data_IF_398440606470
#
_entry.id   IF_398440606470
#
_cell.length_a   1.000
_cell.length_b   1.000
_cell.length_c   1.000
_cell.angle_alpha   90.00
_cell.angle_beta   90.00
_cell.angle_gamma   90.00
#
_symmetry.space_group_name_H-M   'P 1'
#
loop_
_entity.id
_entity.type
_entity.pdbx_description
1 polymer ?
#
# COMPACT_ATOMS: atom_id res chain seq x y z
N UNK A 1 3.53 -14.63 1.83
CA UNK A 1 4.35 -14.32 0.57
C UNK A 1 4.88 -13.07 1.32
N UNK A 2 6.16 -12.98 1.01
CA UNK A 2 6.80 -11.56 0.88
C UNK A 2 7.28 -11.13 -0.54
N UNK A 3 6.24 -10.17 -1.05
CA UNK A 3 5.79 -9.81 -2.16
C UNK A 3 7.36 -9.09 -2.51
N UNK A 4 7.91 -9.52 -3.73
CA UNK A 4 9.59 -8.82 -4.42
C UNK A 4 8.57 -8.12 -5.16
N UNK A 5 9.56 -7.00 -5.63
CA UNK A 5 9.60 -5.85 -6.95
C UNK A 5 10.13 -7.11 -8.13
N UNK A 6 9.25 -7.38 -9.16
CA UNK A 6 9.94 -7.93 -10.16
C UNK A 6 9.92 -7.19 -11.30
N UNK A 7 10.52 -6.82 -12.43
CA UNK A 7 10.27 -6.06 -13.54
C UNK A 7 9.58 -7.13 -14.53
N UNK A 8 8.86 -6.83 -15.50
CA UNK A 8 7.91 -6.65 -16.49
C UNK A 8 9.24 -7.31 -17.58
N UNK A 9 8.41 -7.45 -19.02
CA UNK A 9 9.25 -7.94 -20.57
C UNK A 9 9.59 -6.28 -20.68
N UNK A 10 8.89 -5.29 -20.42
CA UNK A 10 9.24 -3.21 -20.75
C UNK A 10 10.14 -3.30 -19.91
N UNK A 11 10.46 -3.62 -18.64
CA UNK A 11 11.34 -3.56 -17.46
C UNK A 11 10.72 -2.24 -16.52
N UNK A 12 9.45 -2.54 -16.45
CA UNK A 12 8.52 -1.86 -15.52
C UNK A 12 8.56 -2.76 -14.42
N UNK A 13 8.68 -1.91 -13.17
CA UNK A 13 8.68 -2.37 -11.59
C UNK A 13 6.62 -2.91 -10.92
N UNK A 14 7.20 -3.82 -11.05
CA UNK A 14 5.77 -4.48 -10.70
C UNK A 14 6.04 -5.53 -9.28
N UNK A 15 5.05 -5.70 -8.38
CA UNK A 15 4.82 -6.42 -7.18
C UNK A 15 4.48 -8.30 -7.89
N UNK A 16 5.14 -8.97 -7.27
CA UNK A 16 5.06 -10.76 -7.43
C UNK A 16 5.78 -11.33 -7.29
N UNK A 17 5.46 -12.94 -7.30
CA UNK A 17 6.43 -13.80 -7.22
C UNK A 17 7.38 -13.65 -8.17
N UNK A 18 9.11 -13.67 -7.75
CA UNK A 18 10.07 -13.35 -8.91
C UNK A 18 10.29 -14.48 -9.17
N UNK A 19 10.15 -14.85 -10.48
CA UNK A 19 11.37 -16.16 -10.99
C UNK A 19 12.22 -16.85 -10.30
N UNK A 20 12.82 -17.42 -9.62
CA UNK A 20 14.30 -17.78 -9.19
C UNK A 20 14.23 -17.35 -7.44
N UNK A 21 13.50 -16.65 -7.24
CA UNK A 21 12.79 -16.52 -5.05
C UNK A 21 13.22 -17.93 -5.08
N UNK A 22 13.84 -17.98 -3.80
CA UNK A 22 13.67 -19.37 -3.14
C UNK A 22 12.11 -19.65 -2.52
N UNK A 23 11.34 -19.87 -3.26
CA UNK A 23 10.30 -20.62 -3.21
C UNK A 23 9.79 -21.69 -2.15
N UNK A 24 10.93 -22.54 -1.91
CA UNK A 24 10.43 -23.56 -1.37
C UNK A 24 10.88 -23.02 0.53
N UNK A 25 9.70 -22.97 0.79
CA UNK A 25 9.52 -23.04 2.95
C UNK A 25 10.92 -23.65 3.22
N UNK A 26 10.58 -24.51 2.74
CA UNK A 26 12.01 -25.86 3.01
C UNK A 26 13.69 -25.09 3.73
N UNK A 27 14.09 -23.91 2.44
CA UNK A 27 15.12 -23.50 2.58
C UNK A 27 15.33 -22.59 3.41
N UNK A 28 14.29 -21.64 3.66
CA UNK A 28 14.37 -20.82 4.78
C UNK A 28 14.20 -21.57 6.56
N UNK A 29 13.42 -22.54 5.92
CA UNK A 29 13.20 -23.31 7.59
C UNK A 29 15.07 -24.04 7.96
N UNK A 30 15.48 -24.46 6.53
CA UNK A 30 16.88 -25.05 6.75
C UNK A 30 18.03 -23.96 7.24
N UNK A 31 17.80 -22.52 6.83
CA UNK A 31 18.48 -22.00 7.56
C UNK A 31 18.30 -21.16 8.88
N UNK A 32 17.02 -21.11 8.83
CA UNK A 32 16.33 -21.06 10.78
C UNK A 32 16.40 -22.29 11.77
N UNK A 33 16.80 -23.79 11.32
CA UNK A 33 17.16 -24.61 12.69
C UNK A 33 18.68 -24.64 12.36
N UNK A 34 19.29 -24.30 11.00
CA UNK A 34 20.90 -23.99 11.61
C UNK A 34 21.51 -23.03 11.59
N UNK A 35 20.89 -22.07 12.20
CA UNK A 35 20.70 -20.61 13.15
C UNK A 35 20.69 -20.96 14.84
N UNK A 36 19.40 -21.29 14.92
CA UNK A 36 19.01 -22.39 16.10
C UNK A 36 20.10 -23.21 16.66
N UNK A 37 21.10 -23.18 16.02
CA UNK A 37 22.08 -24.27 16.87
C UNK A 37 22.35 -25.51 15.96
N UNK A 38 21.37 -25.42 14.72
CA UNK A 38 21.61 -27.06 13.88
C UNK A 38 23.29 -27.05 13.02
N UNK A 39 23.64 -27.86 12.28
CA UNK A 39 24.20 -27.72 11.72
C UNK A 39 24.88 -26.93 10.69
N UNK A 40 25.69 -26.81 11.34
CA UNK A 40 26.93 -25.40 10.68
C UNK A 40 27.04 -25.31 9.13
N UNK A 41 27.10 -26.58 8.86
CA UNK A 41 27.62 -26.57 6.78
C UNK A 41 25.97 -26.07 6.17
N UNK A 42 25.20 -27.21 6.66
CA UNK A 42 23.40 -26.53 6.38
C UNK A 42 23.16 -25.44 6.30
N UNK A 43 23.82 -24.51 7.61
CA UNK A 43 23.32 -23.09 7.42
C UNK A 43 23.94 -22.06 6.56
N UNK A 44 25.03 -22.45 6.22
CA UNK A 44 25.80 -21.59 5.46
C UNK A 44 25.80 -22.91 4.07
N UNK A 45 24.92 -23.39 3.38
CA UNK A 45 25.11 -23.74 2.41
C UNK A 45 23.68 -23.23 1.72
N UNK A 46 22.79 -23.17 3.11
CA UNK A 46 21.44 -22.51 2.29
C UNK A 46 21.82 -21.13 2.07
N UNK A 47 22.68 -20.32 3.30
CA UNK A 47 22.46 -18.82 3.08
C UNK A 47 23.27 -18.53 1.82
N UNK A 48 24.46 -19.28 1.51
CA UNK A 48 24.97 -18.94 0.24
C UNK A 48 24.58 -19.51 -1.18
N UNK A 49 23.79 -20.50 -1.20
CA UNK A 49 21.99 -20.75 -2.13
C UNK A 49 21.37 -19.40 -1.88
N UNK A 50 20.87 -18.91 -1.36
CA UNK A 50 20.04 -17.94 -0.74
C UNK A 50 20.66 -16.56 -1.50
N UNK A 51 21.85 -16.09 -1.38
CA UNK A 51 23.05 -15.31 -1.51
C UNK A 51 22.96 -15.36 -3.40
N UNK A 52 23.18 -16.58 -4.02
CA UNK A 52 23.56 -17.16 -5.28
C UNK A 52 22.27 -16.52 -6.18
N UNK A 53 20.72 -16.86 -5.37
CA UNK A 53 19.41 -16.79 -5.77
C UNK A 53 18.93 -15.02 -5.79
N UNK A 54 19.43 -14.38 -5.05
CA UNK A 54 19.24 -13.37 -4.94
C UNK A 54 20.16 -12.31 -5.85
N UNK A 55 21.76 -12.73 -6.06
CA UNK A 55 22.49 -12.46 -6.74
C UNK A 55 22.24 -12.46 -8.33
N UNK A 56 21.63 -13.45 -8.64
CA UNK A 56 20.87 -13.80 -10.18
C UNK A 56 19.44 -13.00 -10.38
N UNK A 57 18.63 -12.67 -9.27
CA UNK A 57 17.29 -11.69 -9.41
C UNK A 57 17.85 -10.52 -9.50
N UNK A 58 19.01 -9.58 -8.69
CA UNK A 58 19.47 -8.52 -8.24
C UNK A 58 20.86 -8.80 -8.65
N UNK A 59 21.51 -8.63 -9.71
CA UNK A 59 23.22 -8.70 -10.03
C UNK A 59 23.67 -7.75 -9.44
N UNK A 60 23.35 -6.30 -9.53
CA UNK A 60 23.19 -5.37 -8.84
C UNK A 60 23.26 -4.64 -7.29
N UNK A 61 23.11 -6.00 -6.74
CA UNK A 61 22.23 -5.98 -5.28
C UNK A 61 21.27 -5.55 -4.84
N UNK A 62 19.97 -5.99 -3.77
CA UNK A 62 18.89 -5.50 -3.33
C UNK A 62 18.73 -4.09 -3.40
N UNK A 63 17.54 -3.50 -4.42
CA UNK A 63 16.83 -2.17 -4.92
C UNK A 63 16.60 -1.65 -3.41
N UNK A 64 17.15 -1.56 -2.23
CA UNK A 64 16.23 -1.29 -1.20
C UNK A 64 16.44 0.37 -1.31
N UNK A 65 17.50 1.03 -1.41
CA UNK A 65 16.68 2.47 -1.54
C UNK A 65 15.86 3.22 -2.24
N UNK A 66 15.55 2.19 -3.51
CA UNK A 66 14.75 2.64 -4.55
C UNK A 66 13.28 2.28 -4.14
N UNK A 67 13.72 0.77 -3.26
CA UNK A 67 11.70 0.28 -2.82
C UNK A 67 11.79 1.12 -1.38
N UNK A 68 12.11 2.11 -0.60
CA UNK A 68 12.11 3.09 0.25
C UNK A 68 11.38 4.06 -0.17
N UNK A 69 12.18 4.61 -1.52
CA UNK A 69 11.42 5.62 -2.19
C UNK A 69 9.82 5.22 -2.53
N UNK A 70 9.68 4.49 -3.20
CA UNK A 70 8.60 4.04 -3.65
C UNK A 70 7.42 3.67 -2.60
N UNK A 71 7.83 2.61 -1.63
CA UNK A 71 6.74 3.05 -0.38
C UNK A 71 6.67 4.60 0.17
N UNK A 72 7.70 5.74 0.63
CA UNK A 72 7.53 6.95 1.10
C UNK A 72 6.27 7.48 -0.65
N UNK A 73 6.24 6.88 -1.33
CA UNK A 73 5.24 7.81 -2.30
C UNK A 73 3.83 7.09 -2.76
N UNK A 74 4.12 5.85 -2.16
CA UNK A 74 2.68 5.16 -2.18
C UNK A 74 1.82 5.35 -0.80
N UNK A 75 2.99 5.48 0.46
CA UNK A 75 2.17 6.01 1.64
C UNK A 75 1.76 7.41 1.31
N UNK A 76 2.26 8.11 0.70
CA UNK A 76 1.59 9.48 0.70
C UNK A 76 0.47 9.69 -0.03
N UNK A 77 0.45 8.78 -1.07
CA UNK A 77 -1.03 8.73 -1.70
C UNK A 77 -1.93 8.01 -1.16
N UNK A 78 -1.63 7.32 -0.01
CA UNK A 78 -2.40 5.82 0.97
C UNK A 78 -3.20 7.00 1.85
N UNK A 79 -2.32 7.96 2.10
CA UNK A 79 -2.72 8.99 3.61
C UNK A 79 -3.60 9.90 2.82
N UNK A 80 -3.61 10.33 1.68
CA UNK A 80 -4.25 11.41 0.83
C UNK A 80 -5.78 10.80 0.50
N UNK A 81 -5.58 9.66 -0.39
CA UNK A 81 -6.86 8.60 -0.85
C UNK A 81 -7.32 8.59 0.31
N UNK A 82 -7.04 7.62 1.58
CA UNK A 82 -7.74 7.00 2.67
C UNK A 82 -8.75 8.19 3.40
N UNK A 83 -7.81 9.92 3.36
CA UNK A 83 -8.67 11.12 3.71
C UNK A 83 -9.79 10.88 3.40
N UNK A 84 -10.05 11.06 1.73
CA UNK A 84 -11.04 11.77 0.82
C UNK A 84 -11.71 10.67 1.36
N UNK A 85 -12.28 8.90 1.04
CA UNK A 85 -12.71 8.32 1.33
C UNK A 85 -13.21 7.85 2.73
N UNK A 86 -12.25 8.13 3.87
CA UNK A 86 -13.07 8.46 4.94
C UNK A 86 -13.72 9.27 5.22
N UNK A 87 -13.54 10.67 4.94
CA UNK A 87 -14.48 11.83 4.52
C UNK A 87 -15.43 11.60 3.93
N UNK A 88 -15.76 11.06 2.94
CA UNK A 88 -17.14 10.49 2.00
C UNK A 88 -17.70 9.74 2.89
N UNK A 89 -17.39 8.72 3.78
CA UNK A 89 -18.02 7.84 4.62
C UNK A 89 -18.82 8.69 5.23
N UNK A 90 -17.90 9.79 6.07
CA UNK A 90 -18.64 10.50 6.96
C UNK A 90 -19.78 11.10 6.90
N UNK A 91 -19.69 11.88 5.12
CA UNK A 91 -20.72 12.13 4.09
C UNK A 91 -22.31 11.30 4.42
N UNK A 92 -21.68 10.39 4.22
CA UNK A 92 -22.83 8.95 3.58
C UNK A 92 -23.56 8.97 4.95
N UNK A 93 -22.80 8.99 6.12
CA UNK A 93 -23.51 8.74 7.82
C UNK A 93 -24.10 9.88 7.57
N UNK A 94 -23.86 11.32 7.85
CA UNK A 94 -24.12 12.60 8.12
C UNK A 94 -25.34 12.64 7.31
N UNK A 95 -25.36 12.09 5.93
CA UNK A 95 -26.34 12.46 5.38
C UNK A 95 -27.85 11.52 5.50
N UNK A 96 -27.79 10.25 6.41
CA UNK A 96 -29.17 9.07 7.00
C UNK A 96 -29.08 10.12 8.34
N UNK A 97 -30.32 9.70 8.76
CA UNK A 97 -31.23 10.04 9.71
C UNK A 97 -30.72 8.83 10.97
N UNK A 98 -30.88 9.85 11.72
CA UNK A 98 -30.03 8.93 13.21
C UNK A 98 -28.87 8.65 13.42
N UNK A 99 -27.69 8.85 12.14
CA UNK A 99 -26.23 8.93 12.17
C UNK A 99 -25.59 9.85 12.09
N UNK A 100 -25.50 10.96 12.60
CA UNK A 100 -25.05 12.18 12.62
C UNK A 100 -23.81 12.03 13.80
N UNK A 101 -23.89 11.66 14.42
CA UNK A 101 -22.92 11.23 15.83
C UNK A 101 -21.77 10.03 15.56
N UNK A 102 -22.15 9.63 14.10
CA UNK A 102 -21.07 8.45 13.64
C UNK A 102 -20.37 9.22 12.66
N UNK A 103 -20.87 10.08 12.13
CA UNK A 103 -20.28 11.25 11.02
C UNK A 103 -19.40 12.31 11.77
N UNK A 104 -19.66 12.57 12.89
CA UNK A 104 -18.71 13.80 13.89
C UNK A 104 -17.99 12.91 14.32
N UNK A 105 -17.84 11.38 14.51
CA UNK A 105 -16.58 10.77 14.86
C UNK A 105 -15.73 10.59 14.63
N UNK A 106 -16.22 10.43 12.93
CA UNK A 106 -15.47 10.11 11.90
C UNK A 106 -14.35 10.85 11.60
N UNK A 107 -15.34 12.46 11.87
CA UNK A 107 -14.88 13.51 10.98
C UNK A 107 -13.58 14.15 12.28
N UNK A 108 -14.04 14.05 13.81
CA UNK A 108 -12.87 14.41 14.93
C UNK A 108 -11.56 13.35 14.74
N UNK A 109 -11.70 11.72 14.55
CA UNK A 109 -10.87 11.11 14.21
C UNK A 109 -9.70 11.60 13.06
N UNK A 110 -10.54 11.77 11.87
CA UNK A 110 -9.86 12.72 10.52
C UNK A 110 -9.29 13.77 11.03
N UNK A 111 -9.39 14.78 11.90
CA UNK A 111 -8.86 15.87 12.27
C UNK A 111 -7.87 15.97 13.14
N UNK A 112 -8.04 14.88 13.93
CA UNK A 112 -6.86 14.14 14.38
C UNK A 112 -5.57 13.66 13.55
N UNK A 113 -6.03 12.60 12.95
CA UNK A 113 -5.48 11.59 12.29
C UNK A 113 -4.33 12.55 11.31
N UNK A 114 -5.30 13.28 10.33
CA UNK A 114 -4.57 14.37 9.08
C UNK A 114 -4.32 15.67 9.01
N UNK A 115 -4.87 15.81 10.55
CA UNK A 115 -4.44 17.70 10.66
C UNK A 115 -4.95 18.16 9.60
N UNK A 116 -4.22 19.26 9.41
CA UNK A 116 -4.08 20.53 8.09
C UNK A 116 -4.04 19.81 6.94
N UNK A 117 -3.89 18.24 6.87
CA UNK A 117 -4.14 17.76 5.39
C UNK A 117 -5.54 18.09 5.16
N UNK A 118 -6.17 17.88 6.19
CA UNK A 118 -8.85 18.17 5.86
C UNK A 118 -8.09 19.42 6.14
N UNK A 119 -8.57 19.92 5.70
CA UNK A 119 -9.07 21.91 5.67
C UNK A 119 -10.58 22.05 4.62
N UNK A 120 -11.39 21.49 5.66
CA UNK A 120 -12.95 21.83 4.99
C UNK A 120 -13.30 23.68 4.92
N UNK A 121 -13.50 24.35 4.64
CA UNK A 121 -14.19 25.51 3.98
C UNK A 121 -14.94 25.61 5.65
N UNK A 122 -15.56 25.01 6.16
CA UNK A 122 -16.47 24.41 7.47
C UNK A 122 -16.83 23.41 7.64
N UNK A 123 -17.55 23.34 8.68
CA UNK A 123 -17.62 22.22 9.64
C UNK A 123 -18.64 21.28 9.34
N UNK A 124 -19.64 21.41 8.91
CA UNK A 124 -20.90 20.63 8.13
C UNK A 124 -20.45 19.80 6.91
N UNK A 125 -21.67 19.05 7.20
CA UNK A 125 -21.30 17.76 5.88
C UNK A 125 -21.25 18.24 4.64
N UNK A 126 -21.98 19.51 4.16
CA UNK A 126 -22.09 19.81 3.05
C UNK A 126 -20.65 20.62 2.62
N UNK A 127 -19.98 20.84 3.79
CA UNK A 127 -18.58 21.77 3.52
C UNK A 127 -17.60 20.57 3.34
N UNK A 128 -18.00 19.17 3.91
CA UNK A 128 -17.12 18.29 4.02
C UNK A 128 -17.70 17.71 2.86
N UNK A 129 -18.30 17.54 1.78
CA UNK A 129 -18.63 17.29 0.68
C UNK A 129 -18.21 17.41 -0.55
N UNK A 130 -18.03 18.80 -0.66
CA UNK A 130 -17.85 19.81 -1.48
C UNK A 130 -15.84 19.66 -1.35
N UNK A 131 -15.35 19.81 -0.29
CA UNK A 131 -14.40 19.09 0.39
C UNK A 131 -13.28 18.03 -0.91
N UNK A 132 -14.52 16.66 -0.06
CA UNK A 132 -14.00 15.91 -1.13
C UNK A 132 -14.31 15.77 -2.32
N UNK A 133 -15.60 16.37 -3.02
CA UNK A 133 -15.19 16.33 -4.60
C UNK A 133 -13.77 17.17 -5.19
N UNK A 134 -13.57 18.63 -4.64
CA UNK A 134 -12.34 19.29 -4.81
C UNK A 134 -11.47 18.58 -4.57
N UNK A 135 -11.15 17.31 -3.78
CA UNK A 135 -10.06 16.72 -3.08
C UNK A 135 -10.40 14.90 -4.13
N UNK A 136 -11.31 14.73 -4.64
CA UNK A 136 -11.66 13.24 -5.48
C UNK A 136 -10.35 12.74 -6.32
N UNK A 137 -9.67 13.63 -7.12
CA UNK A 137 -8.39 13.06 -7.31
C UNK A 137 -7.08 12.29 -6.71
N UNK A 138 -7.32 12.73 -5.46
CA UNK A 138 -6.42 12.15 -4.54
C UNK A 138 -6.72 10.42 -4.19
N UNK A 139 -8.15 10.20 -4.10
CA UNK A 139 -8.03 8.99 -4.49
C UNK A 139 -8.33 8.20 -5.45
N UNK A 140 -8.55 9.02 -6.23
CA UNK A 140 -8.21 7.90 -7.87
C UNK A 140 -6.79 7.95 -8.14
N UNK A 141 -6.12 8.84 -7.77
CA UNK A 141 -3.97 8.57 -8.20
C UNK A 141 -3.65 7.62 -7.46
N UNK A 142 -4.29 7.43 -5.72
CA UNK A 142 -4.19 6.48 -5.23
C UNK A 142 -4.45 5.45 -6.08
N UNK A 143 -5.27 4.77 -5.73
CA UNK A 143 -6.42 3.26 -6.62
C UNK A 143 -5.64 2.99 -7.84
N UNK A 144 -5.06 4.23 -8.61
CA UNK A 144 -4.35 4.13 -10.38
C UNK A 144 -3.10 3.47 -9.82
N UNK A 145 -2.40 4.32 -8.95
CA UNK A 145 -1.07 4.02 -8.56
C UNK A 145 -0.93 2.49 -7.64
N UNK A 146 -1.89 2.18 -7.00
CA UNK A 146 -1.74 0.79 -6.55
C UNK A 146 -1.96 -0.37 -7.77
N UNK A 147 -3.41 0.10 -8.67
CA UNK A 147 -2.95 -1.11 -9.31
C UNK A 147 -1.70 -1.13 -10.60
N UNK A 148 -1.82 0.12 -10.54
CA UNK A 148 -0.10 -0.40 -11.41
C UNK A 148 1.06 -0.39 -11.46
N UNK A 149 0.96 -0.52 -9.31
CA UNK A 149 2.04 -1.57 -8.74
C UNK A 149 1.93 -2.72 -8.77
N UNK A 150 0.52 -2.92 -8.89
CA UNK A 150 -0.07 -4.53 -8.98
C UNK A 150 -0.48 -4.71 -7.44
N UNK A 151 -1.01 -4.03 -7.05
CA UNK A 151 -0.97 -4.06 -5.34
C UNK A 151 -2.45 -3.81 -4.96
N UNK A 152 -3.16 -3.58 -5.86
CA UNK A 152 -5.22 -3.51 -6.12
C UNK A 152 -5.71 -3.97 -7.59
N UNK A 153 -6.71 -4.36 -7.27
CA UNK A 153 -7.29 -4.34 -8.79
C UNK A 153 -7.38 -3.15 -9.37
N UNK A 154 -6.45 -3.18 -10.80
CA UNK A 154 -6.90 -1.90 -11.85
C UNK A 154 -8.96 -1.01 -11.58
N UNK A 155 -9.14 -1.95 -11.62
CA UNK A 155 -10.67 -1.68 -11.89
C UNK A 155 -11.41 -0.47 -10.61
N UNK A 156 -10.44 -0.96 -9.16
CA UNK A 156 -10.91 0.00 -8.00
C UNK A 156 -10.77 1.95 -8.02
N UNK A 157 -10.27 2.21 -9.35
CA UNK A 157 -10.31 3.32 -10.05
C UNK A 157 -11.46 3.41 -9.87
N UNK A 158 -12.36 2.89 -11.06
CA UNK A 158 -13.97 3.15 -11.65
C UNK A 158 -15.01 2.90 -10.65
N UNK A 159 -14.54 1.94 -9.17
CA UNK A 159 -15.40 1.78 -8.51
C UNK A 159 -15.18 3.65 -7.15
N UNK A 160 -14.20 3.69 -7.10
CA UNK A 160 -14.06 4.68 -6.52
C UNK A 160 -14.75 5.77 -7.28
N UNK A 161 -14.37 6.24 -8.65
CA UNK A 161 -15.12 7.09 -9.34
C UNK A 161 -16.42 7.46 -9.50
N UNK A 162 -17.09 6.13 -9.24
CA UNK A 162 -18.39 6.08 -8.95
C UNK A 162 -19.03 6.59 -7.79
N UNK A 163 -18.18 6.13 -6.89
CA UNK A 163 -18.40 6.51 -5.05
C UNK A 163 -18.46 7.83 -5.11
N UNK A 164 -17.34 8.68 -6.17
CA UNK A 164 -17.07 10.17 -5.51
C UNK A 164 -17.63 11.21 -6.13
N UNK A 165 -18.74 10.76 -7.35
CA UNK A 165 -19.19 11.34 -8.43
C UNK A 165 -20.58 11.85 -8.26
#
# INVERSE_FOLDING_TARGET
MLGAIKYDDDGVPCYGALDGMPVTTDDLVKACIGFDGGEPFTYLEACDSVCEQVGRVWPGGYPLDDMKKDAYVIHAHCVRGSLVLSAQTAVAFGSTPDCMDVAEDILTRIRIGYGGLFDPAGTGIVDVDRWVLAHRNWALDMASLLGDAGLEDPRLRDDIERVLS
#
